data_IF_673245414047
#
_entry.id   IF_673245414047
#
_cell.length_a   1.000
_cell.length_b   1.000
_cell.length_c   1.000
_cell.angle_alpha   90.00
_cell.angle_beta   90.00
_cell.angle_gamma   90.00
#
_symmetry.space_group_name_H-M   'P 1'
#
loop_
_entity.id
_entity.type
_entity.pdbx_description
1 polymer ?
#
# COMPACT_ATOMS: atom_id res chain seq x y z
N UNK A 1 20.77 8.57 53.21
CA UNK A 1 21.47 8.53 51.63
C UNK A 1 20.49 8.87 50.63
N UNK A 2 20.65 10.20 49.62
CA UNK A 2 19.74 10.64 49.09
C UNK A 2 20.43 9.88 47.30
N UNK A 3 19.56 8.63 46.94
CA UNK A 3 20.31 8.05 45.79
C UNK A 3 19.43 9.31 44.75
N UNK A 4 20.50 9.31 43.83
CA UNK A 4 20.20 10.10 42.43
C UNK A 4 20.12 8.85 41.43
N UNK A 5 18.71 8.42 41.23
CA UNK A 5 18.57 8.16 39.98
C UNK A 5 19.10 8.29 38.59
N UNK A 6 20.04 8.57 37.56
CA UNK A 6 20.04 8.84 36.21
C UNK A 6 18.91 8.85 35.39
N UNK A 7 18.56 10.50 34.28
CA UNK A 7 17.59 9.92 33.18
C UNK A 7 18.07 8.76 32.36
N UNK A 8 17.42 7.85 31.85
CA UNK A 8 17.77 7.35 30.22
C UNK A 8 18.11 8.35 29.29
N UNK A 9 19.16 7.58 28.38
CA UNK A 9 19.58 8.26 27.39
C UNK A 9 17.84 8.11 25.94
N UNK A 10 17.79 9.49 25.46
CA UNK A 10 16.97 9.04 24.47
C UNK A 10 16.78 7.74 23.56
N UNK A 11 15.93 6.87 23.54
CA UNK A 11 16.25 5.77 22.50
C UNK A 11 15.98 6.11 21.21
N UNK A 12 16.91 5.66 20.00
CA UNK A 12 17.02 5.27 18.83
C UNK A 12 15.67 4.63 18.34
N UNK A 13 14.89 4.55 17.21
CA UNK A 13 14.27 4.00 16.37
C UNK A 13 14.54 3.56 15.48
N UNK A 14 14.51 2.62 14.74
CA UNK A 14 14.56 1.64 13.54
C UNK A 14 13.43 0.84 12.69
N UNK A 15 13.69 1.33 11.34
CA UNK A 15 14.42 1.88 11.19
C UNK A 15 14.40 3.53 11.14
N UNK A 16 15.35 4.44 10.58
CA UNK A 16 15.15 5.65 10.87
C UNK A 16 14.00 6.52 9.88
N UNK A 17 13.48 6.12 9.33
CA UNK A 17 12.41 6.22 8.07
C UNK A 17 12.90 7.48 7.22
N UNK A 18 12.28 7.88 6.45
CA UNK A 18 10.75 7.68 6.35
C UNK A 18 10.19 6.42 6.11
N UNK A 19 8.96 5.97 6.02
CA UNK A 19 8.61 4.19 5.97
C UNK A 19 7.54 4.55 5.16
N UNK A 20 7.79 4.07 3.38
CA UNK A 20 6.55 4.21 2.46
C UNK A 20 6.13 3.25 1.84
N UNK A 21 4.96 2.53 2.06
CA UNK A 21 4.64 1.56 1.58
C UNK A 21 2.88 1.38 1.33
N UNK A 22 2.90 0.69 0.13
CA UNK A 22 0.92 0.08 0.41
C UNK A 22 0.41 -0.13 1.11
N UNK A 23 -0.95 -0.19 1.17
CA UNK A 23 -1.75 -0.70 1.65
C UNK A 23 -1.78 -2.49 1.79
N UNK A 24 -1.84 -3.33 2.18
CA UNK A 24 -1.84 -4.44 2.36
C UNK A 24 -0.62 -4.85 2.32
N UNK A 25 0.74 -4.31 2.48
CA UNK A 25 1.90 -4.89 2.55
C UNK A 25 1.98 -5.41 3.60
N UNK A 26 3.32 -6.11 4.34
CA UNK A 26 3.70 -7.08 5.43
C UNK A 26 3.85 -5.44 6.23
N UNK A 27 3.47 -6.36 7.40
CA UNK A 27 3.26 -5.06 8.70
C UNK A 27 4.90 -4.58 8.64
N UNK A 28 4.60 -3.00 9.15
CA UNK A 28 6.03 -2.18 9.73
C UNK A 28 6.63 -2.84 11.35
N UNK A 29 7.45 -2.94 10.78
CA UNK A 29 8.13 -3.63 12.64
C UNK A 29 9.09 -2.44 12.74
N UNK A 30 8.83 -1.11 13.71
CA UNK A 30 9.74 -0.15 14.51
C UNK A 30 10.50 -1.10 15.52
N UNK A 31 11.77 -0.44 16.13
CA UNK A 31 12.62 -1.27 16.55
C UNK A 31 12.91 0.20 17.95
N UNK A 32 12.53 -0.16 19.24
CA UNK A 32 13.34 1.05 20.11
C UNK A 32 14.93 0.28 20.29
N UNK A 33 16.10 0.50 20.35
CA UNK A 33 17.33 0.36 21.41
C UNK A 33 17.08 0.55 22.57
N UNK A 34 16.37 1.17 23.26
CA UNK A 34 15.77 0.83 24.72
C UNK A 34 15.15 -0.80 25.33
N UNK A 35 16.03 -0.95 26.06
CA UNK A 35 15.47 -2.81 26.21
C UNK A 35 14.55 -3.00 27.19
N UNK A 36 14.20 -1.62 27.89
CA UNK A 36 13.39 -2.05 28.82
C UNK A 36 12.13 -0.62 29.23
N UNK A 37 10.92 -0.24 29.61
CA UNK A 37 10.09 0.99 29.91
C UNK A 37 9.98 2.04 28.87
N UNK A 38 10.09 0.98 27.60
CA UNK A 38 9.26 1.69 26.15
C UNK A 38 8.01 2.13 26.24
N UNK A 39 7.21 3.53 26.18
CA UNK A 39 6.10 3.71 25.58
C UNK A 39 5.97 4.33 24.30
N UNK A 40 5.08 3.35 23.28
CA UNK A 40 5.35 4.05 22.21
C UNK A 40 4.24 4.91 22.01
N UNK A 41 4.16 6.19 20.62
CA UNK A 41 3.71 7.40 20.47
C UNK A 41 2.96 7.28 18.89
N UNK A 42 2.21 7.53 18.70
CA UNK A 42 1.58 8.37 17.66
C UNK A 42 1.65 9.29 17.24
N UNK A 43 1.79 10.57 16.66
CA UNK A 43 1.62 12.10 16.56
C UNK A 43 1.23 12.66 18.02
N UNK A 44 2.09 12.16 18.48
CA UNK A 44 2.13 12.59 19.83
C UNK A 44 1.44 12.29 20.93
N UNK A 45 0.39 11.47 20.61
CA UNK A 45 -0.73 10.29 21.48
C UNK A 45 -0.44 9.15 22.18
N UNK A 46 -0.03 8.64 23.11
CA UNK A 46 0.28 6.97 23.78
C UNK A 46 -0.32 6.37 23.24
N UNK A 47 0.25 5.31 22.46
CA UNK A 47 -0.09 4.19 22.23
C UNK A 47 -0.19 3.02 23.44
N UNK A 48 -2.17 2.58 23.85
CA UNK A 48 -2.27 2.50 24.83
C UNK A 48 -1.39 0.97 24.38
N UNK A 49 -0.84 0.32 25.73
CA UNK A 49 -0.16 -0.98 25.99
C UNK A 49 0.66 -1.11 24.96
N UNK A 50 1.26 -0.34 24.03
CA UNK A 50 2.42 -0.42 23.21
C UNK A 50 3.76 -0.19 23.91
N UNK A 51 4.43 -0.92 25.20
CA UNK A 51 5.24 -1.06 26.00
C UNK A 51 6.47 -1.78 25.36
N UNK A 52 6.30 -2.98 24.55
CA UNK A 52 7.42 -3.80 23.95
C UNK A 52 8.71 -3.21 23.27
N UNK A 53 9.69 -3.44 23.01
CA UNK A 53 11.33 -3.20 22.27
C UNK A 53 10.76 -2.63 20.65
N UNK A 54 9.47 -3.79 20.73
CA UNK A 54 9.19 -3.72 19.10
C UNK A 54 7.74 -2.89 19.21
N UNK A 55 7.63 -2.38 17.85
CA UNK A 55 5.96 -1.99 17.65
C UNK A 55 5.73 -2.46 16.19
N UNK A 56 4.53 -3.02 15.95
CA UNK A 56 4.32 -3.66 15.31
C UNK A 56 2.76 -3.08 14.42
N UNK A 57 3.05 -2.17 13.23
CA UNK A 57 2.16 -1.45 12.45
C UNK A 57 1.51 -2.32 11.22
N UNK A 58 0.41 -2.53 11.45
CA UNK A 58 -0.83 -3.03 10.13
C UNK A 58 -0.81 -2.57 9.12
N UNK A 59 -0.41 -2.48 7.87
CA UNK A 59 -0.34 -1.26 6.61
C UNK A 59 -1.96 -0.97 6.22
N UNK A 60 -2.71 0.27 7.05
CA UNK A 60 -3.47 0.55 6.63
C UNK A 60 -3.97 1.62 6.60
N UNK A 61 -3.78 2.52 5.75
CA UNK A 61 -4.08 3.86 5.60
C UNK A 61 -4.27 4.74 6.99
N UNK A 62 -5.03 4.54 7.85
CA UNK A 62 -5.52 5.15 9.39
C UNK A 62 -4.20 4.70 9.94
N UNK A 63 -3.35 3.94 9.75
CA UNK A 63 -1.72 4.08 10.58
C UNK A 63 -1.04 4.66 10.37
N UNK A 64 -0.87 5.59 8.97
CA UNK A 64 -0.09 6.43 8.63
C UNK A 64 0.32 7.69 10.09
N UNK A 65 1.33 8.43 10.31
CA UNK A 65 1.34 8.98 10.93
C UNK A 65 2.67 9.09 11.39
N UNK A 66 3.36 9.59 12.62
CA UNK A 66 5.05 10.03 12.75
C UNK A 66 4.96 9.11 14.33
N UNK A 67 5.77 8.68 14.32
CA UNK A 67 6.00 7.31 15.28
C UNK A 67 7.40 7.67 16.32
N UNK A 68 7.35 7.71 17.79
CA UNK A 68 8.38 8.01 18.58
C UNK A 68 8.23 7.19 20.01
N UNK A 69 9.14 6.66 20.23
CA UNK A 69 8.93 6.09 21.70
C UNK A 69 9.77 6.95 22.43
N UNK A 70 9.45 6.69 24.42
CA UNK A 70 9.87 7.11 25.30
C UNK A 70 10.36 5.75 26.27
N UNK A 71 11.54 5.96 26.96
CA UNK A 71 11.87 5.29 28.18
C UNK A 71 11.92 5.83 29.33
N UNK A 72 11.34 5.04 30.09
CA UNK A 72 10.76 5.24 31.56
C UNK A 72 11.50 4.19 32.59
N UNK A 73 12.69 4.58 33.45
CA UNK A 73 13.26 3.99 33.92
C UNK A 73 13.44 4.20 35.50
N UNK A 74 12.70 3.51 36.54
CA UNK A 74 12.65 3.88 37.98
C UNK A 74 11.98 5.25 38.43
N UNK A 75 10.98 5.54 37.42
CA UNK A 75 10.68 7.17 37.45
C UNK A 75 10.79 7.58 36.78
N UNK A 76 12.13 7.73 35.85
CA UNK A 76 12.98 8.84 35.20
C UNK A 76 12.79 8.31 33.66
N UNK A 77 12.32 9.70 33.35
CA UNK A 77 11.55 9.37 31.73
C UNK A 77 12.80 9.84 30.85
N UNK A 78 13.48 8.94 29.74
CA UNK A 78 14.36 9.78 28.73
C UNK A 78 13.75 10.82 28.04
N UNK A 79 14.17 11.64 27.15
CA UNK A 79 14.15 12.61 26.03
C UNK A 79 13.04 11.82 25.14
N UNK A 80 12.64 12.51 24.04
CA UNK A 80 12.17 11.47 23.50
C UNK A 80 12.80 11.07 22.13
N UNK A 81 12.91 9.81 21.32
CA UNK A 81 13.25 9.19 20.51
C UNK A 81 13.40 10.24 18.80
N UNK A 82 14.57 9.93 18.32
CA UNK A 82 14.14 10.14 16.69
C UNK A 82 12.49 9.63 16.52
N UNK A 83 12.07 10.65 15.54
CA UNK A 83 10.57 10.28 14.79
C UNK A 83 10.69 9.63 13.29
N UNK A 84 9.97 8.67 13.05
CA UNK A 84 9.95 7.94 12.38
C UNK A 84 8.57 8.20 11.40
N UNK A 85 8.40 8.83 10.54
CA UNK A 85 7.51 9.38 9.29
C UNK A 85 6.64 7.73 8.84
N UNK A 86 6.06 7.13 9.01
CA UNK A 86 5.02 6.08 8.34
C UNK A 86 3.68 6.68 7.34
N UNK A 87 3.94 5.86 6.08
CA UNK A 87 3.12 6.70 5.07
C UNK A 87 2.65 5.55 4.33
N UNK A 88 1.42 5.51 4.73
CA UNK A 88 0.45 3.83 3.98
C UNK A 88 -0.71 4.16 2.87
N UNK A 89 -0.04 3.96 1.85
CA UNK A 89 -0.87 4.50 1.07
C UNK A 89 -2.28 3.78 0.35
N UNK A 90 -3.05 4.46 0.53
CA UNK A 90 -4.83 3.48 -0.41
C UNK A 90 -4.42 2.20 -1.39
N UNK A 91 -4.42 1.65 -1.79
CA UNK A 91 -4.62 0.95 -2.83
C UNK A 91 -5.91 1.04 -3.80
N UNK A 92 -5.77 1.37 -5.48
CA UNK A 92 -6.83 1.69 -6.36
C UNK A 92 -8.09 0.86 -6.04
N UNK A 93 -9.35 1.39 -6.29
CA UNK A 93 -10.48 0.71 -6.10
C UNK A 93 -10.34 -0.35 -6.81
N UNK A 94 -11.08 -1.76 -6.44
CA UNK A 94 -10.89 -2.55 -7.13
C UNK A 94 -12.34 -2.98 -7.71
N UNK A 95 -13.64 -2.03 -7.86
CA UNK A 95 -14.85 -2.17 -8.00
C UNK A 95 -15.28 -1.75 -9.44
N UNK A 96 -14.72 -0.47 -10.37
CA UNK A 96 -14.58 -0.20 -11.68
C UNK A 96 -15.06 -1.85 -12.93
N UNK A 97 -16.02 -1.84 -13.21
CA UNK A 97 -16.90 -2.79 -13.80
C UNK A 97 -15.88 -3.08 -15.42
N UNK A 98 -15.78 -4.20 -15.59
CA UNK A 98 -14.85 -4.71 -16.80
C UNK A 98 -15.98 -5.32 -17.70
N UNK A 99 -16.23 -5.02 -18.82
CA UNK A 99 -16.77 -5.50 -20.00
C UNK A 99 -16.31 -5.40 -21.35
N UNK A 100 -16.46 -6.10 -22.31
CA UNK A 100 -17.58 -7.58 -22.19
C UNK A 100 -16.96 -8.66 -21.42
N UNK A 101 -18.26 -9.17 -20.39
CA UNK A 101 -17.44 -10.48 -19.60
C UNK A 101 -16.88 -11.67 -20.45
N UNK A 102 -17.30 -11.56 -21.50
CA UNK A 102 -17.52 -12.68 -22.64
C UNK A 102 -16.80 -12.01 -23.97
N UNK A 103 -16.00 -12.57 -24.73
CA UNK A 103 -16.09 -11.94 -26.60
C UNK A 103 -15.61 -13.40 -27.48
N UNK A 104 -15.64 -12.97 -28.47
CA UNK A 104 -15.29 -14.24 -29.64
C UNK A 104 -14.87 -13.27 -30.77
N UNK A 105 -13.34 -13.35 -31.38
CA UNK A 105 -12.54 -12.86 -31.97
C UNK A 105 -11.96 -13.86 -33.32
N UNK A 106 -11.62 -12.93 -34.35
CA UNK A 106 -11.43 -14.07 -35.17
C UNK A 106 -9.28 -14.15 -34.51
N UNK A 107 -8.26 -15.15 -35.22
CA UNK A 107 -7.44 -14.79 -34.93
C UNK A 107 -6.38 -13.52 -35.56
N UNK A 108 -6.11 -12.68 -34.56
CA UNK A 108 -4.81 -11.65 -35.02
C UNK A 108 -6.13 -10.26 -35.30
N UNK A 109 -6.76 -10.45 -34.06
CA UNK A 109 -8.19 -9.77 -34.22
C UNK A 109 -7.99 -8.91 -32.20
N UNK A 110 -7.74 -7.79 -32.37
CA UNK A 110 -7.84 -6.76 -30.96
C UNK A 110 -9.41 -6.63 -30.37
N UNK A 111 -9.45 -6.23 -29.42
CA UNK A 111 -10.77 -6.44 -28.43
C UNK A 111 -10.83 -5.43 -27.34
N UNK A 112 -11.26 -3.92 -27.55
CA UNK A 112 -11.83 -3.13 -26.81
C UNK A 112 -12.19 -3.69 -25.30
N UNK A 113 -12.20 -3.54 -25.01
CA UNK A 113 -12.30 -3.71 -23.12
C UNK A 113 -12.95 -2.46 -22.35
N UNK A 114 -13.80 -2.21 -22.31
CA UNK A 114 -14.51 -1.14 -21.41
C UNK A 114 -14.27 -0.92 -19.84
N UNK A 115 -14.20 -0.15 -18.95
CA UNK A 115 -14.22 -0.03 -17.68
C UNK A 115 -14.62 0.86 -16.98
N UNK A 116 -15.94 0.77 -16.65
CA UNK A 116 -17.10 1.96 -16.02
C UNK A 116 -16.53 1.79 -14.68
N UNK A 117 -16.32 3.23 -14.26
CA UNK A 117 -16.18 3.75 -12.84
C UNK A 117 -14.83 3.84 -12.47
N UNK A 118 -14.31 3.97 -13.70
CA UNK A 118 -12.98 4.20 -13.65
C UNK A 118 -12.29 5.41 -12.67
N UNK A 119 -10.92 5.67 -11.40
CA UNK A 119 -10.56 6.40 -10.92
C UNK A 119 -10.05 7.15 -11.50
N UNK A 120 -9.92 8.56 -11.57
CA UNK A 120 -9.66 9.61 -12.19
C UNK A 120 -7.88 9.87 -11.02
N UNK A 121 -6.89 10.04 -12.24
CA UNK A 121 -5.74 9.82 -11.64
C UNK A 121 -4.85 8.29 -11.21
N UNK A 122 -5.96 7.25 -11.82
CA UNK A 122 -5.38 5.98 -11.71
C UNK A 122 -5.11 5.31 -12.89
N UNK A 123 -3.97 4.50 -13.47
CA UNK A 123 -3.82 4.04 -15.05
C UNK A 123 -4.27 2.79 -14.90
N UNK A 124 -4.84 2.26 -16.14
CA UNK A 124 -5.52 1.08 -15.93
C UNK A 124 -4.80 0.37 -17.17
N UNK A 125 -4.45 -1.13 -17.29
CA UNK A 125 -3.25 -1.72 -18.15
C UNK A 125 -3.98 -3.27 -18.45
N UNK A 126 -4.38 -3.25 -19.46
CA UNK A 126 -4.82 -5.00 -19.71
C UNK A 126 -3.67 -6.09 -19.36
N UNK A 127 -3.85 -7.51 -18.94
CA UNK A 127 -2.82 -8.21 -18.87
C UNK A 127 -3.58 -9.90 -19.31
N UNK A 128 -2.89 -10.64 -19.62
CA UNK A 128 -2.73 -11.70 -19.61
C UNK A 128 -1.77 -12.91 -18.64
N UNK A 129 -2.28 -12.88 -17.77
CA UNK A 129 -1.23 -13.27 -16.75
C UNK A 129 -0.14 -12.10 -16.57
N UNK A 130 1.37 -12.45 -16.43
CA UNK A 130 2.09 -11.68 -16.72
C UNK A 130 2.39 -10.82 -17.69
N UNK A 131 1.74 -10.78 -18.60
CA UNK A 131 1.94 -10.58 -19.93
C UNK A 131 0.68 -8.98 -20.57
N UNK A 132 1.37 -8.13 -20.68
CA UNK A 132 0.69 -6.64 -21.20
C UNK A 132 -0.06 -6.93 -22.38
N UNK A 133 -0.70 -6.16 -22.41
CA UNK A 133 -2.03 -6.45 -23.26
C UNK A 133 -2.11 -5.02 -24.16
N UNK A 134 -1.86 -4.07 -23.25
CA UNK A 134 -1.63 -2.75 -23.86
C UNK A 134 -0.84 -1.51 -23.19
N UNK A 135 -0.83 -0.10 -23.85
CA UNK A 135 -0.98 0.37 -22.96
C UNK A 135 -1.20 1.34 -21.62
N UNK A 136 -0.91 1.57 -20.83
CA UNK A 136 -1.58 2.24 -19.69
C UNK A 136 -2.20 3.21 -20.13
N UNK A 137 -3.48 3.65 -19.94
CA UNK A 137 -4.69 4.11 -20.07
C UNK A 137 -5.17 5.20 -18.74
N UNK A 138 -5.18 6.41 -18.68
CA UNK A 138 -5.67 6.93 -17.26
C UNK A 138 -7.20 7.20 -17.46
N UNK A 139 -7.40 6.67 -15.98
CA UNK A 139 -8.95 6.66 -15.32
C UNK A 139 -9.78 7.99 -15.67
N UNK A 140 -10.93 8.45 -16.00
CA UNK A 140 -10.89 9.63 -15.90
C UNK A 140 -12.04 10.39 -15.09
N UNK A 141 -12.53 8.91 -14.05
CA UNK A 141 -13.70 9.24 -12.97
C UNK A 141 -15.15 8.81 -13.95
N UNK A 142 -15.13 8.51 -15.26
CA UNK A 142 -15.98 7.92 -15.70
C UNK A 142 -15.69 6.89 -16.55
N UNK A 143 -16.23 6.48 -17.45
CA UNK A 143 -15.87 4.84 -18.60
C UNK A 143 -14.70 5.48 -19.47
N UNK A 144 -13.76 3.78 -19.84
CA UNK A 144 -12.45 4.25 -20.64
C UNK A 144 -12.93 3.37 -21.59
N UNK A 145 -11.70 3.36 -22.47
CA UNK A 145 -11.73 2.05 -23.14
C UNK A 145 -10.38 1.62 -23.50
N UNK A 146 -9.79 0.46 -23.48
CA UNK A 146 -8.60 0.18 -23.52
C UNK A 146 -8.72 -1.32 -24.84
N UNK A 147 -8.03 -0.92 -25.82
CA UNK A 147 -7.71 -1.72 -26.98
C UNK A 147 -6.56 -2.66 -26.63
N UNK A 148 -6.53 -4.02 -26.85
CA UNK A 148 -5.39 -5.24 -26.61
C UNK A 148 -4.66 -5.01 -27.65
N UNK A 149 -3.39 -5.86 -27.43
CA UNK A 149 -2.82 -5.82 -28.57
C UNK A 149 -3.64 -6.66 -29.58
N UNK A 150 -2.65 -7.62 -30.58
CA UNK A 150 -3.75 -8.54 -31.19
C UNK A 150 -3.56 -9.74 -30.76
N UNK A 151 -4.82 -10.77 -30.62
CA UNK A 151 -4.47 -12.09 -30.35
C UNK A 151 -4.82 -12.70 -30.88
N UNK A 152 -3.79 -13.90 -30.60
CA UNK A 152 -3.94 -14.93 -31.22
C UNK A 152 -4.57 -16.59 -31.00
N UNK A 153 -4.61 -16.42 -29.29
CA UNK A 153 -4.92 -17.30 -28.86
C UNK A 153 -6.18 -17.40 -27.76
N UNK A 154 -6.87 -17.97 -27.25
CA UNK A 154 -7.85 -17.64 -25.87
C UNK A 154 -7.31 -17.13 -24.97
N UNK A 155 -7.90 -16.39 -24.49
CA UNK A 155 -7.01 -15.42 -23.38
C UNK A 155 -8.12 -15.18 -22.21
N UNK A 156 -7.37 -14.90 -21.29
CA UNK A 156 -8.50 -14.14 -19.54
C UNK A 156 -7.47 -12.63 -19.53
N UNK A 157 -8.20 -11.82 -19.88
CA UNK A 157 -7.68 -10.42 -19.76
C UNK A 157 -8.23 -9.95 -18.42
N UNK A 158 -7.30 -9.65 -17.46
CA UNK A 158 -7.28 -9.29 -16.37
C UNK A 158 -7.08 -7.37 -16.03
N UNK A 159 -7.15 -6.62 -15.48
CA UNK A 159 -7.15 -5.35 -15.29
C UNK A 159 -6.07 -5.01 -14.57
N UNK A 160 -5.49 -4.09 -14.27
CA UNK A 160 -4.25 -3.90 -13.20
C UNK A 160 -4.68 -2.21 -13.43
N UNK A 161 -5.09 -1.91 -12.00
CA UNK A 161 -5.43 -0.41 -11.80
C UNK A 161 -3.99 0.29 -10.89
N UNK A 162 -3.04 1.15 -11.64
CA UNK A 162 -2.19 1.32 -11.04
C UNK A 162 -2.22 2.99 -10.53
N UNK A 163 -1.48 3.49 -9.33
CA UNK A 163 -1.45 4.42 -9.06
C UNK A 163 -0.05 5.08 -9.46
N UNK A 164 -0.24 6.10 -10.37
CA UNK A 164 1.02 6.38 -10.94
C UNK A 164 2.32 7.32 -10.09
N UNK A 165 1.68 7.90 -8.86
CA UNK A 165 2.86 8.89 -7.88
C UNK A 165 2.65 7.77 -6.57
N UNK A 166 2.18 6.75 -6.44
CA UNK A 166 2.49 6.05 -4.97
C UNK A 166 3.15 4.51 -5.63
N UNK A 167 2.78 4.53 -6.97
CA UNK A 167 3.16 3.23 -7.52
C UNK A 167 2.03 1.68 -6.73
N UNK A 168 1.15 1.92 -5.87
CA UNK A 168 0.69 1.34 -5.53
C UNK A 168 -0.38 0.46 -6.61
N UNK A 169 -0.45 -0.91 -6.90
CA UNK A 169 -1.57 -1.62 -7.83
C UNK A 169 -2.30 -2.77 -7.08
N UNK A 170 -3.50 -2.53 -7.61
CA UNK A 170 -4.18 -3.72 -7.68
C UNK A 170 -4.97 -3.88 -8.83
N UNK A 171 -5.61 -5.65 -8.77
CA UNK A 171 -6.03 -6.16 -9.70
C UNK A 171 -7.73 -5.85 -9.91
N UNK A 172 -8.40 -5.37 -10.48
CA UNK A 172 -10.03 -5.38 -10.77
C UNK A 172 -10.52 -6.62 -10.67
N UNK A 173 -11.55 -6.71 -10.24
CA UNK A 173 -12.73 -8.13 -9.55
C UNK A 173 -13.05 -8.49 -10.68
N UNK A 174 -13.20 -7.68 -12.09
CA UNK A 174 -13.52 -8.29 -13.24
C UNK A 174 -12.42 -8.85 -13.96
N UNK A 175 -13.06 -9.44 -14.97
CA UNK A 175 -12.05 -10.08 -15.92
C UNK A 175 -12.93 -9.71 -17.50
N UNK A 176 -12.38 -10.57 -18.71
CA UNK A 176 -12.80 -10.71 -19.94
C UNK A 176 -12.35 -11.71 -20.82
N UNK A 177 -12.86 -12.54 -20.65
CA UNK A 177 -12.60 -13.96 -21.22
C UNK A 177 -12.85 -13.83 -22.93
N UNK A 178 -11.82 -13.88 -23.65
CA UNK A 178 -11.45 -13.45 -24.79
C UNK A 178 -11.61 -15.51 -25.70
N UNK A 179 -12.39 -15.54 -26.68
CA UNK A 179 -12.54 -16.69 -27.13
C UNK A 179 -11.73 -16.70 -28.81
N UNK A 180 -10.33 -17.48 -29.14
CA UNK A 180 -10.21 -16.69 -30.38
C UNK A 180 -10.39 -18.04 -31.23
N UNK A 181 -10.92 -17.36 -32.23
CA UNK A 181 -11.34 -18.85 -33.80
C UNK A 181 -10.58 -18.76 -35.10
#
# INVERSE_FOLDING_TARGET
>A
VVTVTPIPPAPTVTPAGPVIVCEGSANIVLTSDAATGNQWYKDGSPIGGATATTLNITTTPANSGSYTVISTVSSCSSAVSNAVAVTINALPLTTPVVAPATTTVCSGSTVTVNIAGSQAGINYELFDGVTSLSSPVAGTGGAINIVTSALTANTTITVRATNPTTLCTTLLSGTSVVTVT
#
